data_IF_907176455064
#
_entry.id   IF_907176455064
#
_cell.length_a   1.000
_cell.length_b   1.000
_cell.length_c   1.000
_cell.angle_alpha   90.00
_cell.angle_beta   90.00
_cell.angle_gamma   90.00
#
_symmetry.space_group_name_H-M   'P 1'
#
loop_
_entity.id
_entity.type
_entity.pdbx_description
1 polymer ?
#
# COMPACT_ATOMS: atom_id res chain seq x y z
N UNK A 1 51.14 -3.05 -81.94
CA UNK A 1 51.94 -4.10 -81.48
C UNK A 1 51.25 -3.66 -80.13
N UNK A 2 50.51 -4.23 -79.54
CA UNK A 2 49.54 -4.15 -78.62
C UNK A 2 49.17 -5.29 -78.07
N UNK A 3 48.74 -5.56 -76.51
CA UNK A 3 47.93 -6.34 -76.04
C UNK A 3 48.76 -7.43 -75.03
N UNK A 4 48.29 -6.94 -73.61
CA UNK A 4 48.62 -7.25 -72.33
C UNK A 4 47.29 -8.04 -71.86
N UNK A 5 48.02 -9.12 -71.07
CA UNK A 5 48.04 -9.47 -69.40
C UNK A 5 47.73 -10.59 -69.04
N UNK A 6 47.77 -11.34 -67.51
CA UNK A 6 47.05 -12.20 -66.59
C UNK A 6 48.43 -13.33 -66.34
N UNK A 7 48.20 -13.83 -65.28
CA UNK A 7 47.51 -13.99 -63.98
C UNK A 7 48.19 -15.12 -62.89
N UNK A 8 48.38 -15.11 -61.51
CA UNK A 8 47.66 -15.84 -60.55
C UNK A 8 48.72 -15.32 -59.05
N UNK A 9 47.80 -15.41 -57.80
CA UNK A 9 47.75 -14.66 -56.63
C UNK A 9 48.32 -16.03 -55.90
N UNK A 10 48.87 -16.22 -54.29
CA UNK A 10 48.40 -16.51 -53.18
C UNK A 10 49.30 -15.63 -52.30
N UNK A 11 49.09 -14.73 -51.61
CA UNK A 11 48.40 -14.31 -50.13
C UNK A 11 49.72 -14.14 -49.16
N UNK A 12 50.45 -13.56 -48.74
CA UNK A 12 50.53 -13.08 -47.49
C UNK A 12 49.36 -11.98 -46.64
N UNK A 13 48.98 -12.56 -45.69
CA UNK A 13 48.67 -11.86 -44.78
C UNK A 13 49.03 -11.78 -43.20
N UNK A 14 49.29 -10.75 -42.60
CA UNK A 14 50.28 -10.57 -41.32
C UNK A 14 49.62 -11.33 -39.89
N UNK A 15 50.50 -11.88 -39.27
CA UNK A 15 49.63 -12.62 -38.12
C UNK A 15 49.87 -10.86 -36.98
N UNK A 16 48.75 -10.22 -37.08
CA UNK A 16 48.65 -9.62 -35.53
C UNK A 16 47.15 -10.32 -34.94
N UNK A 17 47.48 -11.04 -33.72
CA UNK A 17 46.80 -10.92 -32.64
C UNK A 17 45.89 -10.14 -32.50
N UNK A 18 44.47 -10.10 -32.93
CA UNK A 18 43.40 -9.80 -32.74
C UNK A 18 42.36 -10.82 -32.22
N UNK A 19 42.58 -11.21 -31.13
CA UNK A 19 41.45 -11.81 -30.01
C UNK A 19 40.06 -11.24 -30.99
N UNK A 20 39.30 -11.50 -31.33
CA UNK A 20 37.41 -11.05 -31.57
C UNK A 20 37.39 -11.30 -30.42
N UNK A 21 37.27 -11.26 -29.31
CA UNK A 21 36.38 -11.88 -28.43
C UNK A 21 34.79 -12.17 -28.55
N UNK A 22 34.28 -12.82 -29.54
CA UNK A 22 32.91 -12.55 -29.78
C UNK A 22 32.27 -13.22 -28.43
N UNK A 23 31.96 -11.58 -27.81
CA UNK A 23 31.12 -11.57 -26.65
C UNK A 23 30.09 -11.59 -27.36
N UNK A 24 29.17 -12.95 -27.36
CA UNK A 24 28.00 -12.98 -27.47
C UNK A 24 27.28 -11.36 -27.33
N UNK A 25 26.34 -10.89 -28.23
CA UNK A 25 25.57 -9.56 -27.93
C UNK A 25 24.48 -10.45 -28.08
N UNK A 26 24.04 -11.23 -26.72
CA UNK A 26 23.19 -11.32 -26.41
C UNK A 26 22.35 -9.62 -26.08
N UNK A 27 21.56 -9.62 -27.18
CA UNK A 27 20.26 -9.00 -26.53
C UNK A 27 19.96 -9.29 -25.63
N UNK A 28 20.53 -9.00 -24.24
CA UNK A 28 19.74 -9.47 -22.99
C UNK A 28 18.67 -8.58 -23.19
N UNK A 29 17.59 -8.98 -23.49
CA UNK A 29 16.63 -8.12 -22.47
C UNK A 29 17.67 -8.06 -21.44
N UNK A 30 16.92 -6.80 -20.80
CA UNK A 30 17.60 -6.62 -19.40
C UNK A 30 16.08 -7.35 -18.68
N UNK A 31 16.02 -8.70 -18.46
CA UNK A 31 14.79 -9.04 -17.51
C UNK A 31 14.75 -8.18 -16.58
N UNK A 32 13.48 -7.88 -16.92
CA UNK A 32 12.88 -6.74 -15.59
C UNK A 32 12.84 -7.59 -14.17
N UNK A 33 13.16 -6.99 -13.10
CA UNK A 33 13.69 -7.69 -12.00
C UNK A 33 11.91 -7.82 -11.03
N UNK A 34 11.66 -9.43 -11.05
CA UNK A 34 10.02 -9.66 -10.48
C UNK A 34 10.36 -8.98 -8.77
N UNK A 35 9.25 -8.22 -8.65
CA UNK A 35 8.93 -8.09 -7.20
C UNK A 35 8.36 -8.96 -6.13
N UNK A 36 8.79 -9.12 -5.12
CA UNK A 36 7.55 -10.05 -4.24
C UNK A 36 6.57 -9.06 -3.54
N UNK A 37 5.64 -10.30 -3.38
CA UNK A 37 4.84 -9.17 -2.38
C UNK A 37 4.36 -9.27 -1.34
N UNK A 38 4.58 -8.30 -0.01
CA UNK A 38 3.84 -7.00 -0.69
C UNK A 38 5.03 -6.10 -1.10
N UNK A 39 4.23 -5.02 -2.69
CA UNK A 39 5.49 -4.13 -2.94
C UNK A 39 4.67 -2.96 -2.91
N UNK A 40 5.15 -2.09 -2.99
CA UNK A 40 5.15 -0.46 -3.04
C UNK A 40 5.91 0.25 -3.56
N UNK A 41 5.70 1.07 -4.06
CA UNK A 41 6.61 2.23 -5.09
C UNK A 41 5.53 3.68 -5.12
N UNK A 42 6.19 4.78 -5.01
CA UNK A 42 5.99 6.04 -5.65
C UNK A 42 7.28 6.80 -6.14
N UNK A 43 8.24 6.01 -6.86
CA UNK A 43 8.96 6.77 -7.65
C UNK A 43 10.03 7.40 -7.48
N UNK A 44 10.51 7.71 -5.95
CA UNK A 44 10.89 8.87 -5.22
C UNK A 44 12.45 8.12 -5.27
N UNK A 45 13.01 7.04 -5.37
CA UNK A 45 14.14 6.51 -5.42
C UNK A 45 14.85 6.84 -6.95
N UNK A 46 14.21 6.96 -7.38
CA UNK A 46 14.57 6.90 -9.00
C UNK A 46 15.19 8.61 -9.33
N UNK A 47 15.99 8.61 -10.29
CA UNK A 47 16.16 9.65 -11.02
C UNK A 47 15.28 10.29 -11.71
N UNK A 48 15.34 12.00 -11.91
CA UNK A 48 14.18 12.25 -13.28
C UNK A 48 14.89 12.13 -14.12
N UNK A 49 13.87 11.63 -15.46
CA UNK A 49 14.19 11.68 -16.72
C UNK A 49 13.53 10.04 -17.09
N UNK A 50 14.01 9.29 -18.34
CA UNK A 50 13.84 8.17 -18.78
C UNK A 50 13.77 6.92 -17.53
N UNK A 51 12.32 6.16 -17.25
CA UNK A 51 12.65 5.37 -16.30
C UNK A 51 13.26 4.07 -17.10
N UNK A 52 14.48 3.68 -16.51
CA UNK A 52 15.43 3.00 -17.32
C UNK A 52 15.72 1.82 -16.30
N UNK A 53 16.12 0.53 -16.54
CA UNK A 53 16.16 -0.51 -15.35
C UNK A 53 15.23 -0.88 -14.06
N UNK A 54 15.47 -1.63 -12.98
CA UNK A 54 14.86 -1.82 -12.20
C UNK A 54 13.59 -2.98 -12.16
N UNK A 55 12.72 -2.56 -11.08
CA UNK A 55 11.55 -3.30 -10.81
C UNK A 55 10.24 -3.39 -12.19
N UNK A 56 10.49 -2.30 -12.96
CA UNK A 56 9.70 -1.66 -13.86
C UNK A 56 10.42 -1.99 -15.81
N UNK A 57 9.34 -2.79 -16.24
CA UNK A 57 9.45 -3.35 -17.92
C UNK A 57 8.83 -2.14 -18.33
N UNK A 58 9.41 -1.13 -19.41
CA UNK A 58 9.06 -0.18 -20.11
C UNK A 58 8.84 -0.54 -21.58
N UNK A 59 7.54 -1.04 -21.99
CA UNK A 59 7.39 -1.13 -23.70
C UNK A 59 6.91 0.17 -24.30
N UNK A 60 8.03 0.24 -25.75
CA UNK A 60 7.93 1.00 -26.80
C UNK A 60 8.00 2.37 -26.38
N UNK A 61 9.42 2.57 -25.16
CA UNK A 61 9.76 3.59 -24.53
C UNK A 61 8.66 4.60 -24.16
N UNK A 62 9.03 5.83 -23.60
CA UNK A 62 7.94 7.00 -23.22
C UNK A 62 7.35 7.21 -21.66
N UNK A 63 8.25 5.88 -21.03
CA UNK A 63 7.70 6.30 -18.97
C UNK A 63 8.77 7.31 -18.46
N UNK A 64 8.68 8.07 -18.10
CA UNK A 64 9.70 8.88 -17.48
C UNK A 64 9.29 9.21 -15.77
N UNK A 65 10.20 9.40 -14.97
CA UNK A 65 10.36 10.13 -13.50
C UNK A 65 10.29 11.72 -13.91
N UNK A 66 9.12 11.95 -13.30
CA UNK A 66 8.83 13.25 -13.06
C UNK A 66 8.59 13.96 -11.95
N UNK A 67 8.88 15.49 -12.02
CA UNK A 67 8.41 15.87 -10.75
C UNK A 67 7.32 17.21 -10.61
N UNK A 68 6.63 16.67 -11.90
CA UNK A 68 5.52 17.33 -12.20
C UNK A 68 4.62 17.09 -13.34
N UNK A 69 3.75 16.48 -13.64
CA UNK A 69 2.80 16.97 -11.83
C UNK A 69 3.22 15.80 -10.84
N UNK A 70 3.31 15.98 -9.60
CA UNK A 70 3.52 15.24 -8.77
C UNK A 70 1.98 15.09 -8.17
N UNK A 71 1.72 13.93 -6.88
CA UNK A 71 0.77 14.44 -6.13
C UNK A 71 0.83 14.56 -4.65
N UNK A 72 0.50 15.89 -4.50
CA UNK A 72 0.66 16.00 -2.61
C UNK A 72 0.11 15.53 -1.93
N UNK A 73 1.04 15.03 -0.83
CA UNK A 73 1.23 13.71 -0.03
C UNK A 73 1.69 12.55 0.03
N UNK A 74 1.89 11.93 -1.33
CA UNK A 74 2.57 10.72 -1.67
C UNK A 74 4.32 11.16 -2.36
N UNK A 75 4.85 12.10 -1.97
CA UNK A 75 6.15 12.59 -2.42
C UNK A 75 6.87 13.27 -3.15
N UNK A 76 7.72 13.89 -4.13
CA UNK A 76 7.80 14.89 -4.64
C UNK A 76 8.42 14.67 -6.18
N UNK A 77 7.89 12.55 -6.70
CA UNK A 77 8.70 12.11 -8.22
C UNK A 77 7.17 11.56 -8.04
N UNK A 78 6.81 11.13 -9.68
CA UNK A 78 5.68 10.76 -10.43
C UNK A 78 6.61 10.10 -11.27
N UNK A 79 5.64 8.63 -12.11
CA UNK A 79 6.41 8.48 -13.20
C UNK A 79 5.17 8.52 -14.61
N UNK A 80 5.51 9.49 -15.64
CA UNK A 80 4.63 9.91 -16.49
C UNK A 80 4.77 9.06 -17.48
N UNK A 81 3.76 8.58 -18.27
CA UNK A 81 3.70 8.05 -19.40
C UNK A 81 2.89 8.35 -20.48
N UNK A 82 3.92 8.85 -21.71
CA UNK A 82 3.56 10.12 -22.72
C UNK A 82 3.93 9.35 -23.91
N UNK A 83 2.81 9.42 -24.96
CA UNK A 83 2.88 8.83 -26.17
C UNK A 83 2.88 10.38 -27.50
N UNK A 84 3.58 9.99 -28.35
CA UNK A 84 3.22 10.30 -29.83
C UNK A 84 2.98 9.83 -30.49
N UNK A 85 2.97 8.22 -30.98
CA UNK A 85 2.71 7.44 -31.66
C UNK A 85 2.22 5.81 -31.21
N UNK A 86 2.60 4.83 -30.18
CA UNK A 86 2.16 4.19 -30.11
C UNK A 86 1.94 3.73 -28.43
N UNK A 87 1.21 2.83 -28.07
CA UNK A 87 0.27 3.23 -26.58
C UNK A 87 1.81 2.33 -25.85
N UNK A 88 2.11 3.43 -24.94
CA UNK A 88 3.19 3.29 -24.14
C UNK A 88 2.68 2.52 -22.68
N UNK A 89 3.63 1.09 -22.47
CA UNK A 89 3.16 -0.06 -21.66
C UNK A 89 4.32 0.25 -19.93
N UNK A 90 3.76 0.40 -19.00
CA UNK A 90 4.37 0.35 -17.92
C UNK A 90 4.06 -0.97 -17.30
N UNK A 91 5.07 -2.00 -17.25
CA UNK A 91 5.18 -3.49 -16.30
C UNK A 91 5.58 -3.68 -15.18
N UNK A 92 5.00 -4.07 -14.14
CA UNK A 92 5.34 -4.36 -13.07
C UNK A 92 5.47 -5.96 -12.90
N UNK A 93 6.52 -6.67 -12.67
CA UNK A 93 6.27 -8.20 -12.87
C UNK A 93 6.82 -8.82 -11.34
N UNK A 94 5.38 -9.46 -10.69
CA UNK A 94 5.55 -10.35 -10.12
C UNK A 94 6.22 -11.66 -9.84
N UNK A 95 6.64 -11.81 -8.49
CA UNK A 95 7.37 -13.25 -8.33
C UNK A 95 6.63 -13.99 -7.92
N UNK A 96 5.84 -14.59 -8.56
CA UNK A 96 5.17 -16.20 -7.92
C UNK A 96 6.09 -17.27 -7.31
N UNK A 97 7.20 -17.60 -7.01
CA UNK A 97 8.02 -18.42 -7.01
C UNK A 97 7.39 -19.40 -5.40
N UNK A 98 7.19 -18.37 -4.55
CA UNK A 98 6.97 -18.60 -2.98
C UNK A 98 5.34 -19.21 -2.73
N UNK A 99 4.65 -19.16 -4.00
CA UNK A 99 3.25 -20.33 -3.74
C UNK A 99 1.78 -19.28 -4.24
N UNK A 100 2.05 -18.97 -5.10
CA UNK A 100 0.87 -17.58 -5.81
C UNK A 100 0.55 -17.07 -5.30
N UNK A 101 0.03 -15.72 -5.71
CA UNK A 101 -0.79 -14.17 -5.05
C UNK A 101 -2.46 -14.50 -5.61
N UNK A 102 -2.83 -14.88 -4.62
CA UNK A 102 -4.52 -15.49 -5.14
C UNK A 102 -5.59 -14.65 -4.15
N UNK A 103 -5.43 -13.70 -3.81
CA UNK A 103 -5.84 -12.64 -3.23
C UNK A 103 -5.34 -11.73 -2.71
N UNK A 104 -5.75 -10.37 -3.51
CA UNK A 104 -4.66 -9.11 -4.09
C UNK A 104 -5.42 -7.83 -3.59
N UNK A 105 -4.66 -7.10 -2.92
CA UNK A 105 -5.15 -5.45 -3.20
C UNK A 105 -4.19 -4.87 -3.91
N UNK A 106 -4.50 -4.08 -4.77
CA UNK A 106 -3.52 -3.28 -5.50
C UNK A 106 -4.27 -1.84 -5.54
N UNK A 107 -3.25 -0.75 -5.10
CA UNK A 107 -3.76 0.46 -4.91
C UNK A 107 -2.67 1.79 -5.66
N UNK A 108 -3.25 2.62 -6.70
CA UNK A 108 -2.66 3.57 -7.16
C UNK A 108 -3.04 4.60 -7.18
N UNK A 109 -2.02 5.89 -7.78
CA UNK A 109 -3.30 6.68 -7.36
C UNK A 109 -2.52 7.31 -9.38
N UNK A 110 -3.27 7.73 -10.06
CA UNK A 110 -3.13 8.24 -11.50
C UNK A 110 -3.91 9.38 -12.46
N UNK A 111 -3.59 10.19 -13.10
CA UNK A 111 -3.84 11.65 -13.31
C UNK A 111 -4.17 10.96 -15.37
N UNK A 112 -5.48 10.20 -15.43
CA UNK A 112 -5.46 9.75 -16.55
C UNK A 112 -5.68 10.94 -17.89
N UNK A 113 -5.55 10.96 -18.99
CA UNK A 113 -5.99 11.75 -20.14
C UNK A 113 -7.08 11.71 -20.43
N UNK A 114 -8.02 10.23 -19.84
CA UNK A 114 -9.03 10.15 -20.68
C UNK A 114 -9.55 9.34 -22.22
N UNK A 115 -9.55 7.73 -21.52
CA UNK A 115 -9.46 7.08 -22.84
C UNK A 115 -10.88 7.59 -24.34
N UNK A 116 -10.29 7.64 -25.56
CA UNK A 116 -11.33 8.23 -26.46
C UNK A 116 -12.28 7.29 -26.70
N UNK A 117 -13.02 6.41 -26.77
CA UNK A 117 -14.29 5.22 -26.85
C UNK A 117 -14.78 5.38 -28.32
N UNK A 118 -14.19 6.58 -29.12
CA UNK A 118 -14.88 6.76 -30.98
C UNK A 118 -13.72 6.03 -31.46
N UNK A 119 -12.46 5.67 -30.82
CA UNK A 119 -11.32 4.74 -31.67
C UNK A 119 -11.22 3.65 -31.31
N UNK A 120 -12.48 3.18 -30.74
CA UNK A 120 -12.37 1.54 -30.19
C UNK A 120 -12.42 1.38 -28.62
N UNK A 121 -12.74 0.25 -28.22
CA UNK A 121 -12.26 0.03 -27.19
C UNK A 121 -10.91 -0.60 -26.70
N UNK A 122 -10.21 -0.56 -25.75
CA UNK A 122 -9.04 -1.22 -25.33
C UNK A 122 -8.91 -2.61 -25.74
N UNK A 123 -7.96 -3.11 -26.47
CA UNK A 123 -7.74 -4.40 -26.49
C UNK A 123 -7.72 -5.33 -24.87
N UNK A 124 -8.59 -6.43 -24.80
CA UNK A 124 -8.34 -7.33 -23.82
C UNK A 124 -7.30 -8.63 -24.16
N UNK A 125 -6.09 -8.38 -23.46
CA UNK A 125 -5.55 -9.64 -24.10
C UNK A 125 -5.97 -10.79 -23.38
N UNK A 126 -6.04 -12.62 -23.82
CA UNK A 126 -6.55 -13.53 -23.34
C UNK A 126 -5.98 -13.96 -21.73
N UNK A 127 -4.90 -13.03 -21.21
CA UNK A 127 -4.42 -13.30 -19.85
C UNK A 127 -4.40 -11.75 -18.97
N UNK A 128 -5.38 -11.16 -19.00
CA UNK A 128 -5.56 -10.47 -18.76
C UNK A 128 -7.08 -10.79 -17.60
N UNK A 129 -7.13 -10.55 -16.35
CA UNK A 129 -7.69 -11.32 -15.02
C UNK A 129 -9.13 -10.40 -14.92
N UNK A 130 -8.31 -8.90 -14.92
CA UNK A 130 -8.85 -7.65 -14.91
C UNK A 130 -8.23 -6.40 -15.36
N UNK A 131 -9.42 -5.58 -16.08
CA UNK A 131 -9.29 -4.55 -17.06
C UNK A 131 -9.96 -3.52 -16.89
N UNK A 132 -9.50 -2.35 -16.72
CA UNK A 132 -10.57 -1.03 -16.68
C UNK A 132 -10.02 0.03 -17.07
N UNK A 133 -10.78 0.98 -17.38
CA UNK A 133 -10.14 2.38 -18.09
C UNK A 133 -11.17 3.66 -17.87
N UNK A 134 -10.78 4.81 -17.76
CA UNK A 134 -11.81 6.21 -17.77
C UNK A 134 -11.92 6.77 -18.91
N UNK A 135 -12.94 7.11 -19.64
CA UNK A 135 -12.92 7.20 -20.93
C UNK A 135 -12.51 8.98 -20.55
N UNK A 136 -12.42 9.78 -21.79
CA UNK A 136 -12.86 11.27 -22.06
C UNK A 136 -13.83 12.14 -21.34
N UNK A 137 -14.96 11.36 -21.26
CA UNK A 137 -16.30 11.59 -20.84
C UNK A 137 -16.40 11.40 -19.22
N UNK A 138 -15.24 11.29 -18.50
CA UNK A 138 -15.16 10.50 -17.31
C UNK A 138 -15.40 9.26 -16.35
N UNK A 139 -16.54 8.50 -17.21
CA UNK A 139 -16.79 7.29 -17.11
C UNK A 139 -15.81 6.35 -16.98
N UNK A 140 -16.18 5.49 -16.40
CA UNK A 140 -15.21 3.90 -16.23
C UNK A 140 -16.62 3.13 -16.63
N UNK A 141 -15.18 2.48 -17.80
CA UNK A 141 -15.40 1.28 -18.26
C UNK A 141 -14.75 -0.24 -17.61
N UNK A 142 -15.11 -0.90 -17.72
CA UNK A 142 -14.34 -2.38 -17.30
C UNK A 142 -14.98 -3.34 -17.24
N UNK A 143 -13.66 -4.66 -17.71
CA UNK A 143 -14.25 -5.49 -18.06
C UNK A 143 -15.16 -6.95 -17.41
N UNK A 144 -16.32 -7.60 -17.50
CA UNK A 144 -16.91 -7.95 -16.42
C UNK A 144 -16.50 -9.63 -16.95
N UNK A 145 -15.93 -9.85 -17.75
CA UNK A 145 -15.30 -11.51 -18.19
C UNK A 145 -16.10 -11.48 -19.48
N UNK A 146 -17.31 -10.94 -20.05
CA UNK A 146 -17.49 -11.10 -21.24
C UNK A 146 -17.94 -10.10 -22.11
N UNK A 147 -18.02 -9.11 -21.60
CA UNK A 147 -18.39 -7.73 -21.74
C UNK A 147 -18.22 -6.22 -21.23
N UNK A 148 -18.02 -5.43 -21.94
CA UNK A 148 -17.48 -4.16 -21.28
C UNK A 148 -18.57 -3.21 -20.59
N UNK A 149 -18.68 -3.76 -19.17
CA UNK A 149 -19.54 -2.76 -18.37
C UNK A 149 -19.27 -1.29 -17.88
N UNK A 150 -20.43 -0.82 -17.97
CA UNK A 150 -19.94 1.17 -17.80
C UNK A 150 -21.22 1.52 -16.08
N UNK A 151 -19.90 1.91 -16.00
CA UNK A 151 -20.09 2.73 -14.11
C UNK A 151 -21.41 3.95 -14.86
N UNK A 152 -22.53 4.17 -14.69
CA UNK A 152 -23.17 5.25 -14.77
C UNK A 152 -23.62 6.24 -13.88
N UNK A 153 -22.85 5.61 -12.67
CA UNK A 153 -23.29 6.89 -11.26
C UNK A 153 -22.18 7.56 -10.51
N UNK A 154 -20.84 7.09 -11.13
CA UNK A 154 -19.52 7.63 -10.50
C UNK A 154 -19.47 8.03 -12.14
N UNK A 155 -19.36 9.39 -12.27
CA UNK A 155 -18.32 10.62 -13.22
C UNK A 155 -16.57 11.32 -12.26
N UNK A 156 -15.55 10.99 -13.19
CA UNK A 156 -14.13 11.13 -12.98
C UNK A 156 -14.18 12.36 -13.98
N UNK A 157 -13.17 13.47 -13.43
CA UNK A 157 -12.60 14.36 -14.26
C UNK A 157 -11.41 14.17 -14.43
N UNK A 158 -11.31 13.96 -15.49
CA UNK A 158 -10.26 13.46 -16.31
C UNK A 158 -8.83 14.33 -16.49
N UNK A 159 -7.65 13.88 -16.24
CA UNK A 159 -6.84 15.13 -15.93
C UNK A 159 -6.76 15.67 -14.35
N UNK A 160 -7.08 14.89 -13.41
CA UNK A 160 -6.60 14.93 -12.09
C UNK A 160 -6.54 13.72 -11.51
N UNK A 161 -5.98 13.90 -10.26
CA UNK A 161 -5.25 12.39 -9.78
C UNK A 161 -6.61 12.12 -9.17
N UNK A 162 -6.49 10.44 -9.28
CA UNK A 162 -7.55 10.00 -8.89
C UNK A 162 -6.90 8.73 -8.43
N UNK A 163 -7.49 7.73 -7.15
CA UNK A 163 -7.03 7.10 -6.08
C UNK A 163 -7.77 6.08 -6.77
N UNK A 164 -7.10 4.71 -6.95
CA UNK A 164 -7.86 3.37 -7.38
C UNK A 164 -7.65 2.17 -6.77
N UNK A 165 -8.30 1.56 -6.30
CA UNK A 165 -7.82 0.46 -5.42
C UNK A 165 -8.85 -1.00 -5.91
N UNK A 166 -7.97 -1.92 -6.59
CA UNK A 166 -8.47 -3.00 -6.80
C UNK A 166 -8.40 -4.29 -6.38
N UNK A 167 -9.77 -4.87 -6.04
CA UNK A 167 -9.61 -6.52 -5.24
C UNK A 167 -9.40 -7.22 -6.31
N UNK A 168 -7.96 -8.24 -6.54
CA UNK A 168 -8.14 -9.68 -6.96
C UNK A 168 -8.71 -10.94 -6.24
N UNK A 169 -9.48 -11.25 -6.04
CA UNK A 169 -9.83 -12.96 -5.98
C UNK A 169 -9.97 -13.99 -6.84
N UNK A 170 -8.91 -14.54 -6.91
CA UNK A 170 -8.41 -15.84 -7.92
C UNK A 170 -9.45 -17.15 -7.41
N UNK A 171 -9.90 -17.20 -5.74
CA UNK A 171 -10.54 -18.71 -5.61
C UNK A 171 -11.98 -18.24 -6.62
N UNK A 172 -12.69 -17.40 -6.12
CA UNK A 172 -13.78 -17.16 -6.92
C UNK A 172 -13.90 -16.34 -8.25
N UNK A 173 -12.69 -16.09 -8.92
CA UNK A 173 -12.12 -15.56 -10.21
C UNK A 173 -13.09 -14.12 -10.32
N UNK A 174 -13.31 -13.62 -8.80
CA UNK A 174 -13.79 -12.47 -8.99
C UNK A 174 -12.75 -10.92 -8.62
N UNK A 175 -13.49 -9.77 -9.09
CA UNK A 175 -12.95 -8.37 -8.75
C UNK A 175 -13.35 -7.50 -8.23
N UNK A 176 -12.96 -6.19 -7.28
CA UNK A 176 -14.05 -5.17 -7.26
C UNK A 176 -13.01 -4.00 -7.46
N UNK A 177 -13.58 -2.83 -7.87
CA UNK A 177 -12.93 -1.65 -7.85
C UNK A 177 -13.40 -0.39 -7.27
N UNK A 178 -12.44 0.33 -6.90
CA UNK A 178 -12.61 1.12 -5.67
C UNK A 178 -12.20 3.08 -6.35
N UNK A 179 -13.18 3.81 -6.24
CA UNK A 179 -12.21 5.18 -6.68
C UNK A 179 -12.36 6.29 -5.51
N UNK A 180 -11.32 7.42 -5.46
CA UNK A 180 -11.59 8.46 -4.93
C UNK A 180 -12.64 9.35 -5.58
N UNK A 181 -13.63 10.21 -5.19
CA UNK A 181 -14.14 10.62 -6.31
C UNK A 181 -14.37 12.04 -6.33
N UNK A 182 -13.29 12.88 -4.89
CA UNK A 182 -13.12 14.24 -5.28
C UNK A 182 -11.42 14.43 -5.53
N UNK A 183 -11.32 13.65 -6.14
CA UNK A 183 -10.00 13.80 -6.98
C UNK A 183 -8.64 14.41 -5.79
N UNK A 184 -8.70 14.31 -4.16
CA UNK A 184 -8.29 14.75 -3.13
C UNK A 184 -7.51 13.64 -2.52
N UNK A 185 -6.57 13.82 -1.98
CA UNK A 185 -5.52 12.81 -1.61
C UNK A 185 -5.96 12.13 -0.27
N UNK A 186 -5.90 10.62 0.19
CA UNK A 186 -5.84 10.35 1.15
C UNK A 186 -7.63 10.09 1.40
N UNK A 187 -8.49 10.33 0.62
CA UNK A 187 -10.02 9.96 0.60
C UNK A 187 -10.43 8.52 0.45
N UNK A 188 -11.27 8.74 1.34
CA UNK A 188 -12.19 7.30 1.09
C UNK A 188 -12.61 6.71 -0.29
N UNK A 189 -12.29 5.42 -1.07
CA UNK A 189 -12.79 5.27 -1.80
C UNK A 189 -13.92 4.65 -2.37
N UNK A 190 -15.13 4.94 -2.91
CA UNK A 190 -16.23 3.92 -3.43
C UNK A 190 -15.74 3.09 -4.29
N UNK A 191 -16.52 1.85 -4.14
CA UNK A 191 -16.79 0.72 -4.86
C UNK A 191 -17.46 1.26 -6.25
N UNK A 192 -17.11 0.90 -7.43
CA UNK A 192 -17.46 1.42 -8.57
C UNK A 192 -18.34 0.64 -8.83
N UNK A 193 -18.57 -1.23 -8.84
CA UNK A 193 -19.05 -2.12 -9.01
C UNK A 193 -19.82 -2.41 -7.98
N UNK A 194 -20.96 -2.29 -7.94
CA UNK A 194 -22.31 -2.68 -7.08
C UNK A 194 -22.29 -4.52 -6.56
N UNK A 195 -21.85 -5.38 -7.96
CA UNK A 195 -21.48 -6.81 -7.50
C UNK A 195 -20.32 -6.66 -8.09
N UNK A 196 -19.49 -7.72 -7.32
CA UNK A 196 -18.10 -8.05 -7.79
C UNK A 196 -17.97 -8.73 -9.72
N UNK A 197 -17.47 -7.98 -10.42
CA UNK A 197 -16.77 -8.51 -11.99
C UNK A 197 -16.31 -9.79 -11.35
N UNK A 198 -16.43 -10.37 -12.74
CA UNK A 198 -16.17 -11.56 -13.57
C UNK A 198 -14.53 -11.66 -13.43
N UNK A 199 -13.38 -12.26 -13.71
CA UNK A 199 -12.03 -12.39 -14.65
C UNK A 199 -12.37 -12.26 -16.27
N UNK A 200 -11.73 -12.07 -16.56
CA UNK A 200 -11.84 -12.16 -18.35
C UNK A 200 -12.46 -13.47 -18.83
N UNK A 201 -13.12 -14.03 -19.45
CA UNK A 201 -13.14 -15.88 -19.70
C UNK A 201 -11.76 -16.22 -20.69
N UNK A 202 -11.90 -16.94 -20.26
CA UNK A 202 -10.20 -17.59 -20.87
C UNK A 202 -9.02 -17.40 -20.24
N UNK A 203 -8.91 -17.29 -19.25
CA UNK A 203 -7.60 -16.76 -18.40
C UNK A 203 -7.52 -17.87 -17.71
N UNK A 204 -6.29 -18.74 -17.86
CA UNK A 204 -5.83 -20.03 -17.23
C UNK A 204 -4.95 -19.07 -15.55
N UNK A 205 -4.53 -17.96 -15.62
CA UNK A 205 -3.81 -18.09 -14.26
C UNK A 205 -4.32 -17.98 -13.26
N UNK A 206 -3.99 -18.32 -11.85
CA UNK A 206 -4.53 -18.64 -10.72
C UNK A 206 -3.81 -17.33 -9.64
N UNK A 207 -2.87 -17.27 -9.91
CA UNK A 207 -2.27 -15.77 -9.52
C UNK A 207 -1.73 -14.57 -10.00
N UNK A 208 -1.71 -13.56 -9.22
CA UNK A 208 -1.20 -12.12 -9.56
C UNK A 208 0.09 -12.35 -10.33
N UNK A 209 0.32 -11.89 -11.41
CA UNK A 209 1.97 -11.85 -12.08
C UNK A 209 2.30 -10.36 -12.92
N UNK A 210 1.27 -10.37 -12.70
CA UNK A 210 1.49 -8.54 -13.95
C UNK A 210 0.73 -7.38 -13.30
N UNK A 211 1.11 -6.33 -13.31
CA UNK A 211 -0.06 -5.27 -12.89
C UNK A 211 0.58 -4.54 -14.62
N UNK A 212 -0.11 -3.49 -14.87
CA UNK A 212 0.04 -3.06 -16.36
C UNK A 212 -0.54 -1.45 -16.41
N UNK A 213 0.13 -0.33 -16.81
CA UNK A 213 -0.36 0.75 -16.82
C UNK A 213 -0.44 1.17 -18.60
N UNK A 214 -1.06 1.31 -19.16
CA UNK A 214 -1.01 1.38 -20.83
C UNK A 214 -1.30 2.95 -21.16
N UNK A 215 -1.08 3.95 -22.17
CA UNK A 215 -1.33 4.80 -22.78
C UNK A 215 -0.95 6.00 -21.86
N UNK A 216 -1.30 7.19 -22.06
CA UNK A 216 -1.36 8.60 -21.42
C UNK A 216 -1.61 8.50 -19.87
N UNK A 217 -0.82 8.90 -18.92
CA UNK A 217 -0.95 8.87 -17.90
C UNK A 217 0.00 9.31 -17.32
N UNK A 218 -0.37 10.23 -15.71
CA UNK A 218 0.45 9.88 -14.49
C UNK A 218 0.30 9.30 -13.71
N UNK A 219 1.29 8.19 -13.16
CA UNK A 219 0.96 7.38 -12.02
C UNK A 219 1.64 7.41 -11.15
N UNK A 220 1.63 7.16 -9.87
CA UNK A 220 1.92 7.14 -8.57
C UNK A 220 1.59 6.47 -7.35
N UNK A 221 2.37 6.04 -6.05
CA UNK A 221 1.88 5.60 -5.04
C UNK A 221 1.42 4.00 -5.51
N UNK A 222 2.02 3.13 -6.51
CA UNK A 222 1.54 2.33 -6.32
C UNK A 222 1.93 0.92 -5.14
N UNK A 223 0.75 0.36 -4.22
CA UNK A 223 0.85 -0.45 -3.48
C UNK A 223 0.01 -2.11 -3.95
N UNK A 224 1.16 -2.91 -3.70
CA UNK A 224 0.51 -4.36 -3.98
C UNK A 224 0.50 -5.07 -2.79
N UNK A 225 -0.75 -5.86 -1.98
CA UNK A 225 -0.77 -6.50 -1.09
C UNK A 225 -1.49 -7.64 -1.18
N UNK A 226 -1.34 -8.87 -0.06
CA UNK A 226 -2.16 -10.22 0.13
C UNK A 226 -3.58 -9.30 0.61
N UNK A 227 -4.81 -9.39 0.36
CA UNK A 227 -5.90 -9.43 0.91
C UNK A 227 -6.43 -11.03 1.33
N UNK A 228 -6.95 -10.43 2.97
CA UNK A 228 -7.41 -11.77 3.50
C UNK A 228 -8.30 -11.90 3.77
N UNK A 229 -9.18 -10.70 3.07
CA UNK A 229 -10.95 -11.17 3.24
C UNK A 229 -11.51 -10.68 1.29
N UNK A 230 -12.37 -12.36 1.30
CA UNK A 230 -13.01 -12.31 -0.07
C UNK A 230 -14.09 -10.82 -0.38
N UNK A 231 -14.47 -11.00 -1.64
CA UNK A 231 -15.46 -10.27 -2.13
C UNK A 231 -16.33 -10.17 -1.60
N UNK A 232 -16.34 -8.71 -0.83
CA UNK A 232 -17.78 -8.50 -0.10
C UNK A 232 -18.71 -7.51 -1.05
N UNK A 233 -19.79 -7.30 -1.10
CA UNK A 233 -20.79 -6.45 -2.15
C UNK A 233 -21.12 -5.68 -0.84
N UNK A 234 -21.38 -6.17 0.25
CA UNK A 234 -22.00 -4.60 1.01
C UNK A 234 -20.84 -4.19 1.50
N UNK A 235 -19.69 -4.46 1.06
CA UNK A 235 -18.44 -3.36 1.27
C UNK A 235 -18.18 -2.04 0.46
N UNK A 236 -18.90 -0.78 0.69
CA UNK A 236 -19.20 0.26 -0.50
C UNK A 236 -17.71 1.36 -0.46
N UNK A 237 -17.26 1.20 0.41
CA UNK A 237 -15.86 1.96 0.97
C UNK A 237 -15.24 1.54 1.64
N UNK A 238 -13.71 1.77 0.83
CA UNK A 238 -12.24 1.98 1.14
C UNK A 238 -12.08 3.21 1.80
N UNK A 239 -11.25 3.23 3.01
CA UNK A 239 -10.71 4.16 3.61
C UNK A 239 -9.27 4.30 3.22
N UNK A 240 -8.41 4.95 3.68
CA UNK A 240 -6.81 4.80 3.34
C UNK A 240 -6.47 5.79 4.21
N UNK A 241 -5.44 5.53 4.72
CA UNK A 241 -4.34 5.98 4.97
C UNK A 241 -2.67 6.45 5.59
N UNK A 242 -2.69 7.31 5.12
CA UNK A 242 -1.15 7.81 5.01
C UNK A 242 -0.46 8.17 6.36
N UNK A 243 0.86 7.41 6.30
CA UNK A 243 2.00 7.48 7.15
C UNK A 243 2.63 8.47 6.67
N UNK A 244 2.70 10.23 7.49
CA UNK A 244 3.38 11.22 7.25
C UNK A 244 4.90 10.94 7.56
N UNK A 245 6.18 11.50 7.73
CA UNK A 245 7.53 10.93 7.70
C UNK A 245 8.04 12.39 8.11
N UNK A 246 7.74 12.67 9.19
CA UNK A 246 8.26 13.68 10.48
C UNK A 246 8.43 12.25 11.74
N UNK A 247 9.67 12.10 11.67
CA UNK A 247 10.81 11.56 12.81
C UNK A 247 9.85 10.28 13.55
N UNK A 248 8.66 10.38 13.63
CA UNK A 248 7.90 9.58 14.72
C UNK A 248 6.15 9.75 14.47
N UNK A 249 6.03 8.50 13.63
CA UNK A 249 4.23 8.29 13.77
C UNK A 249 3.94 7.55 14.55
N UNK A 250 3.20 7.59 15.47
CA UNK A 250 2.10 6.87 15.91
C UNK A 250 0.89 6.40 15.18
N UNK A 251 0.79 5.47 14.93
CA UNK A 251 -0.02 4.59 13.78
C UNK A 251 -0.61 2.66 14.43
N UNK A 252 -1.93 2.81 14.25
CA UNK A 252 -2.48 1.40 14.44
C UNK A 252 -1.71 0.92 13.26
N UNK A 253 -1.85 -0.56 14.09
CA UNK A 253 -1.81 -1.64 13.16
C UNK A 253 -2.58 -1.96 11.76
N UNK A 254 -2.71 -1.77 10.52
CA UNK A 254 -3.82 -1.51 9.78
C UNK A 254 -4.58 -2.43 9.93
N UNK A 255 -5.88 -2.38 10.14
CA UNK A 255 -7.50 -3.33 9.90
C UNK A 255 -7.75 -3.63 8.54
N UNK A 256 -6.92 -5.29 8.05
CA UNK A 256 -7.42 -6.26 7.93
C UNK A 256 -7.57 -7.00 8.68
N UNK A 257 -8.33 -8.41 8.98
CA UNK A 257 -8.43 -9.50 9.31
C UNK A 257 -7.63 -10.08 8.46
N UNK A 258 -6.35 -10.04 9.20
CA UNK A 258 -5.22 -11.00 8.90
C UNK A 258 -5.80 -12.66 9.64
N UNK A 259 -6.04 -13.43 8.48
CA UNK A 259 -7.13 -14.68 9.65
C UNK A 259 -6.01 -15.75 9.34
N UNK A 260 -4.66 -15.35 9.55
CA UNK A 260 -3.38 -16.13 9.82
C UNK A 260 -3.26 -16.30 11.23
N UNK A 261 -2.52 -17.70 11.44
CA UNK A 261 -1.87 -18.20 12.59
C UNK A 261 -0.68 -17.36 12.52
N UNK A 262 -0.05 -16.65 11.99
CA UNK A 262 1.22 -16.10 11.22
C UNK A 262 0.97 -14.52 11.32
N UNK A 263 0.45 -13.93 12.04
CA UNK A 263 0.06 -12.69 12.72
C UNK A 263 1.09 -12.38 13.62
N UNK A 264 2.45 -12.66 13.00
CA UNK A 264 4.08 -12.13 13.80
C UNK A 264 4.63 -11.63 12.97
N UNK A 265 5.42 -10.51 13.31
CA UNK A 265 6.19 -8.66 12.82
C UNK A 265 7.22 -9.81 11.57
N UNK A 266 7.70 -11.06 11.69
CA UNK A 266 8.07 -11.75 10.60
C UNK A 266 7.16 -12.65 9.87
N UNK A 267 5.74 -12.23 10.08
CA UNK A 267 4.82 -12.83 9.29
C UNK A 267 4.03 -12.01 8.22
N UNK A 268 2.97 -12.64 7.69
CA UNK A 268 2.02 -11.42 6.66
C UNK A 268 1.98 -10.34 6.83
N UNK A 269 1.12 -9.92 8.30
CA UNK A 269 0.93 -8.38 8.70
C UNK A 269 2.27 -8.01 8.51
N UNK A 270 3.43 -8.49 9.11
CA UNK A 270 4.74 -7.72 9.76
C UNK A 270 5.52 -7.23 8.02
N UNK A 271 5.33 -8.40 7.03
CA UNK A 271 5.60 -8.38 5.77
C UNK A 271 4.51 -7.02 5.18
N UNK A 272 3.55 -7.34 5.59
CA UNK A 272 2.87 -5.66 4.96
C UNK A 272 3.07 -4.40 5.29
N UNK A 273 3.42 -4.63 6.71
CA UNK A 273 3.97 -3.07 6.98
C UNK A 273 5.23 -2.88 6.60
N UNK A 274 6.07 -3.87 6.29
CA UNK A 274 7.05 -3.50 5.02
C UNK A 274 7.00 -2.93 4.07
N UNK A 275 6.01 -2.83 3.30
CA UNK A 275 5.69 -2.26 2.20
C UNK A 275 5.75 -0.66 2.49
N UNK A 276 6.68 0.14 1.37
CA UNK A 276 6.66 1.61 2.06
C UNK A 276 8.11 2.05 2.34
N UNK A 277 8.74 0.64 3.12
CA UNK A 277 9.97 0.92 4.20
C UNK A 277 10.75 0.43 3.48
N UNK A 278 12.28 1.12 3.89
CA UNK A 278 13.50 0.92 3.29
C UNK A 278 14.52 0.62 4.33
N UNK A 279 15.47 -0.55 3.80
CA UNK A 279 16.78 -0.77 4.86
C UNK A 279 17.03 0.44 5.88
N UNK A 280 17.13 0.26 7.25
CA UNK A 280 17.53 1.13 8.11
C UNK A 280 16.35 1.76 8.94
N UNK A 281 15.11 1.41 8.18
CA UNK A 281 13.78 1.75 9.01
C UNK A 281 13.74 1.08 10.05
N UNK A 282 12.58 2.16 10.94
CA UNK A 282 12.52 1.09 12.56
C UNK A 282 11.05 1.31 12.81
N UNK A 283 10.72 0.33 13.16
CA UNK A 283 9.23 -0.11 14.13
C UNK A 283 9.61 0.02 15.58
N UNK A 284 8.68 0.58 16.58
CA UNK A 284 8.33 0.33 17.69
C UNK A 284 7.23 -0.12 18.15
N UNK A 285 7.47 -1.38 18.51
CA UNK A 285 6.28 -2.07 19.01
C UNK A 285 5.91 -1.96 20.61
N UNK A 286 4.93 -1.56 21.06
CA UNK A 286 4.41 -1.95 22.87
C UNK A 286 3.91 -3.13 22.73
N UNK A 287 5.19 -3.87 23.62
CA UNK A 287 4.09 -5.31 24.12
C UNK A 287 3.79 -5.73 25.88
N UNK A 288 3.52 -6.06 26.49
CA UNK A 288 3.43 -6.64 28.06
C UNK A 288 5.37 -6.19 28.82
N UNK A 289 5.82 -6.63 28.24
CA UNK A 289 7.51 -6.49 28.37
C UNK A 289 8.07 -5.10 28.01
N UNK A 290 7.32 -3.89 27.79
CA UNK A 290 7.17 -2.88 26.86
C UNK A 290 8.15 -2.56 25.16
N UNK A 291 9.36 -1.77 25.11
CA UNK A 291 9.38 -1.38 23.83
C UNK A 291 10.22 -2.49 23.63
N UNK A 292 9.40 -3.05 22.63
CA UNK A 292 10.42 -4.25 21.07
C UNK A 292 10.67 -2.93 20.09
N UNK A 293 11.91 -2.85 19.62
CA UNK A 293 12.40 -1.81 18.50
C UNK A 293 13.07 -3.04 17.44
N UNK A 294 12.73 -2.81 16.23
CA UNK A 294 13.22 -3.69 15.27
C UNK A 294 13.16 -2.77 14.14
N UNK A 295 14.02 -3.04 13.25
CA UNK A 295 15.26 -2.56 12.14
C UNK A 295 14.72 -3.39 10.52
N UNK A 296 14.77 -2.82 9.96
CA UNK A 296 14.05 -3.19 8.53
C UNK A 296 16.02 -3.46 7.80
N UNK A 297 16.39 -4.66 7.89
CA UNK A 297 18.01 -5.15 7.36
C UNK A 297 17.27 -6.42 6.14
N UNK A 298 18.06 -5.59 4.83
CA UNK A 298 17.30 -6.89 3.86
C UNK A 298 16.01 -7.28 3.10
N UNK A 299 15.56 -6.44 3.92
CA UNK A 299 13.94 -6.92 3.75
C UNK A 299 13.48 -7.68 5.10
N UNK A 300 14.37 -8.08 5.90
CA UNK A 300 13.69 -8.76 7.08
C UNK A 300 14.17 -7.73 8.53
N UNK A 301 12.90 -8.42 9.40
CA UNK A 301 12.85 -7.55 10.59
C UNK A 301 13.99 -8.25 11.76
N UNK A 302 15.06 -7.34 12.05
CA UNK A 302 16.05 -6.96 13.34
C UNK A 302 15.70 -7.00 14.21
N UNK A 303 15.92 -7.60 15.12
CA UNK A 303 15.56 -7.06 16.81
C UNK A 303 16.64 -6.01 17.08
N UNK A 304 16.59 -4.48 17.89
CA UNK A 304 17.56 -3.48 18.14
C UNK A 304 17.25 -2.77 19.35
N UNK A 305 18.22 -2.69 19.91
CA UNK A 305 18.05 -2.14 21.02
C UNK A 305 17.40 -2.53 22.22
N UNK A 306 17.28 -4.60 22.55
CA UNK A 306 17.27 -4.55 23.76
C UNK A 306 16.05 -5.33 23.68
N UNK A 307 15.13 -5.27 22.00
CA UNK A 307 13.57 -5.91 21.97
C UNK A 307 14.11 -7.40 22.34
N UNK A 308 12.99 -7.85 23.36
CA UNK A 308 13.72 -9.19 23.88
C UNK A 308 12.53 -10.43 23.50
N UNK A 309 11.25 -9.90 22.60
CA UNK A 309 10.66 -10.53 21.64
C UNK A 309 11.41 -11.08 20.12
N UNK A 310 11.48 -11.85 19.56
CA UNK A 310 12.12 -12.42 18.78
C UNK A 310 10.50 -11.90 17.23
N UNK A 311 11.15 -11.82 16.34
CA UNK A 311 10.32 -10.91 14.97
C UNK A 311 9.13 -12.27 14.78
N UNK A 312 9.81 -13.13 15.14
CA UNK A 312 8.53 -14.65 14.63
C UNK A 312 7.68 -14.95 15.48
N UNK A 313 8.17 -14.41 16.98
CA UNK A 313 6.57 -15.03 17.81
C UNK A 313 6.52 -13.73 18.53
N UNK A 314 6.67 -12.19 18.03
CA UNK A 314 5.75 -11.00 17.83
C UNK A 314 4.81 -10.79 17.77
N UNK A 315 3.44 -11.34 17.83
CA UNK A 315 1.73 -11.07 17.74
C UNK A 315 1.61 -9.68 17.60
N UNK A 316 1.17 -8.93 16.37
CA UNK A 316 0.71 -8.16 16.11
C UNK A 316 -0.79 -8.15 16.07
N UNK A 317 -1.71 -7.30 17.21
CA UNK A 317 -3.19 -7.41 17.28
C UNK A 317 -3.94 -5.95 16.19
N UNK A 318 -4.70 -5.99 15.66
CA UNK A 318 -5.45 -4.63 15.23
C UNK A 318 -5.59 -3.78 16.15
N UNK A 319 -5.00 -4.05 17.29
CA UNK A 319 -5.54 -3.03 18.57
C UNK A 319 -3.65 -2.62 18.94
N UNK A 320 -3.14 -3.40 18.49
CA UNK A 320 -1.40 -3.11 18.62
C UNK A 320 -1.25 -1.62 18.16
N UNK A 321 -0.62 -0.77 18.94
CA UNK A 321 -0.05 0.27 18.35
C UNK A 321 1.01 -0.32 17.90
N UNK A 322 1.40 0.79 16.80
CA UNK A 322 2.81 0.71 16.14
C UNK A 322 3.67 1.91 15.98
N UNK A 323 4.85 2.06 16.38
CA UNK A 323 5.77 3.84 16.13
C UNK A 323 6.52 3.59 14.69
N UNK A 324 6.34 3.85 13.94
CA UNK A 324 7.13 3.85 12.47
C UNK A 324 7.95 5.30 12.69
N UNK A 325 9.34 4.76 12.28
CA UNK A 325 10.18 5.72 12.31
C UNK A 325 10.86 5.48 11.04
N UNK A 326 11.51 6.52 9.97
CA UNK A 326 12.50 6.32 8.97
C UNK A 326 13.85 6.63 9.77
N UNK A 327 15.01 5.81 8.81
CA UNK A 327 16.42 5.69 9.23
C UNK A 327 16.67 7.09 8.50
N UNK A 328 15.97 7.53 7.68
CA UNK A 328 16.49 8.50 6.36
C UNK A 328 15.63 9.13 5.37
N UNK A 329 15.68 10.27 4.36
CA UNK A 329 14.71 10.60 3.39
C UNK A 329 13.59 11.24 3.17
N UNK A 330 12.97 11.70 1.68
CA UNK A 330 11.86 12.47 1.51
C UNK A 330 10.87 12.05 1.47
N UNK A 331 10.48 11.15 1.60
CA UNK A 331 9.13 10.57 2.10
C UNK A 331 8.83 9.71 0.26
N UNK A 332 7.94 8.37 0.12
CA UNK A 332 7.00 7.93 -0.16
C UNK A 332 6.35 7.22 1.46
N UNK A 333 5.42 6.42 1.29
CA UNK A 333 4.09 6.12 2.24
C UNK A 333 3.48 5.01 1.79
N UNK A 334 3.41 3.71 2.41
CA UNK A 334 2.64 2.76 2.07
C UNK A 334 1.19 3.21 2.88
N UNK A 335 0.42 3.01 2.54
CA UNK A 335 -1.17 3.24 2.79
C UNK A 335 -1.48 2.29 3.30
N UNK A 336 -2.51 1.43 4.26
CA UNK A 336 -3.39 0.30 4.19
C UNK A 336 -4.54 0.80 3.77
N UNK A 337 -5.73 0.03 3.22
CA UNK A 337 -6.93 0.22 3.21
C UNK A 337 -7.43 -0.10 4.68
N UNK A 338 -8.39 -0.24 5.02
CA UNK A 338 -9.03 -0.87 6.28
C UNK A 338 -10.49 -0.68 5.32
N UNK A 339 -11.27 -1.45 6.77
CA UNK A 339 -12.68 -1.19 6.87
C UNK A 339 -13.19 -1.79 8.52
N UNK A 340 -14.20 -0.78 8.73
CA UNK A 340 -14.66 -0.77 9.94
C UNK A 340 -15.30 -1.79 10.57
N UNK A 341 -13.82 -1.90 11.92
CA UNK A 341 -14.15 -3.03 12.70
C UNK A 341 -15.48 -3.78 13.16
N UNK A 342 -15.96 -4.71 12.27
CA UNK A 342 -17.23 -5.89 12.62
C UNK A 342 -16.31 -6.99 13.38
N UNK A 343 -17.27 -7.28 14.36
CA UNK A 343 -16.75 -8.94 14.97
C UNK A 343 -15.58 -9.01 15.65
N UNK A 344 -15.19 -7.94 16.45
CA UNK A 344 -13.88 -7.96 16.98
C UNK A 344 -13.55 -8.59 18.36
N UNK A 345 -12.66 -8.82 18.94
CA UNK A 345 -13.01 -9.53 19.89
C UNK A 345 -12.12 -8.43 20.77
N UNK A 346 -12.50 -8.17 22.69
CA UNK A 346 -12.25 -7.02 23.22
C UNK A 346 -11.10 -7.41 23.51
N UNK A 347 -9.87 -6.21 22.93
CA UNK A 347 -8.47 -6.40 23.69
C UNK A 347 -8.41 -6.48 25.18
N UNK A 348 -7.52 -6.86 25.54
CA UNK A 348 -7.22 -6.72 27.21
C UNK A 348 -6.60 -5.63 27.07
N UNK A 349 -6.78 -4.62 28.06
CA UNK A 349 -5.91 -3.45 28.43
C UNK A 349 -5.33 -3.55 30.02
N UNK A 350 -4.14 -3.82 30.59
CA UNK A 350 -3.66 -3.37 31.34
C UNK A 350 -3.59 -2.52 32.11
N UNK A 351 -3.74 -2.48 33.41
CA UNK A 351 -2.91 -1.17 34.32
C UNK A 351 -1.91 -1.62 35.59
N UNK A 352 -1.65 -0.59 36.49
CA UNK A 352 -0.97 -0.59 37.18
C UNK A 352 -1.32 0.62 38.07
N UNK A 353 -1.26 0.18 39.53
CA UNK A 353 -1.21 1.32 40.91
C UNK A 353 0.56 1.89 41.35
N UNK A 354 1.51 1.52 40.31
CA UNK A 354 2.90 1.74 40.22
C UNK A 354 3.02 3.14 39.86
N UNK A 355 3.89 3.52 40.11
CA UNK A 355 4.33 5.10 39.19
C UNK A 355 5.69 4.37 38.41
N UNK A 356 6.41 2.74 38.75
CA UNK A 356 7.72 2.34 38.17
C UNK A 356 7.39 0.99 37.42
N UNK A 357 6.37 0.70 37.18
CA UNK A 357 5.49 -0.40 36.05
C UNK A 357 4.59 0.32 34.95
N UNK A 358 4.20 -0.04 33.74
CA UNK A 358 4.10 1.05 32.95
C UNK A 358 2.42 0.31 32.32
N UNK A 359 1.50 0.97 32.79
CA UNK A 359 0.01 0.38 32.98
C UNK A 359 -0.65 0.93 31.22
N UNK A 360 0.68 1.12 30.83
CA UNK A 360 0.30 1.91 28.83
C UNK A 360 0.47 0.65 28.17
N UNK A 361 -0.81 1.18 27.79
CA UNK A 361 -1.38 0.41 26.10
C UNK A 361 -1.08 1.14 25.35
N UNK A 362 -0.73 0.66 24.00
CA UNK A 362 -0.90 1.20 22.85
C UNK A 362 -2.26 0.68 21.76
N UNK A 363 -3.24 1.65 21.66
CA UNK A 363 -4.30 1.13 21.16
C UNK A 363 -4.49 2.44 19.20
N UNK A 364 -5.54 1.16 18.98
CA UNK A 364 -5.90 2.05 17.69
C UNK A 364 -7.51 2.11 17.56
N UNK A 365 -7.70 3.45 17.06
CA UNK A 365 -9.12 3.49 17.38
C UNK A 365 -9.80 2.49 16.03
N UNK A 366 -10.59 2.11 16.14
CA UNK A 366 -11.09 0.71 15.16
C UNK A 366 -12.52 1.53 14.39
N UNK A 367 -12.68 2.50 14.81
CA UNK A 367 -14.39 2.95 14.31
C UNK A 367 -14.45 4.65 13.58
N UNK A 368 -15.23 4.69 12.34
CA UNK A 368 -15.42 5.89 12.25
C UNK A 368 -15.21 7.02 13.44
N UNK A 369 -14.33 8.23 13.05
CA UNK A 369 -14.00 9.18 14.09
C UNK A 369 -15.65 9.67 14.98
N UNK A 370 -14.79 9.57 16.23
CA UNK A 370 -15.40 9.80 17.20
C UNK A 370 -15.06 10.84 18.42
N UNK A 371 -15.98 11.71 19.12
CA UNK A 371 -15.42 12.31 20.03
C UNK A 371 -15.71 11.70 21.59
N UNK A 372 -14.32 11.60 22.35
CA UNK A 372 -14.25 11.07 23.35
C UNK A 372 -15.33 11.23 24.07
N UNK A 373 -16.17 12.36 24.11
CA UNK A 373 -17.16 11.79 25.07
C UNK A 373 -18.58 12.14 24.29
N UNK A 374 -18.20 10.87 22.92
CA UNK A 374 -19.76 11.14 22.48
C UNK A 374 -20.63 9.73 22.95
N UNK A 375 -22.07 10.12 22.69
CA UNK A 375 -23.15 9.42 23.42
C UNK A 375 -22.76 7.57 23.83
N UNK A 376 -22.19 7.29 22.88
CA UNK A 376 -21.78 5.58 23.14
C UNK A 376 -19.79 6.02 23.41
N UNK A 377 -19.61 7.25 23.77
CA UNK A 377 -17.67 6.91 24.56
C UNK A 377 -17.43 6.15 23.55
N UNK A 378 -15.73 6.30 24.66
CA UNK A 378 -14.52 5.40 24.11
C UNK A 378 -14.99 3.82 24.03
N UNK A 379 -15.79 2.91 24.73
CA UNK A 379 -16.02 1.88 24.82
C UNK A 379 -15.20 1.25 26.03
N UNK A 380 -14.38 2.11 26.89
CA UNK A 380 -13.82 1.51 27.82
C UNK A 380 -14.78 0.98 28.97
N UNK A 381 -14.95 -0.16 29.49
CA UNK A 381 -16.03 -0.42 30.48
C UNK A 381 -15.36 -0.35 31.84
N UNK A 382 -14.38 -0.34 32.31
CA UNK A 382 -14.17 0.47 33.45
C UNK A 382 -13.07 1.38 33.22
N UNK A 383 -13.20 2.30 32.76
CA UNK A 383 -12.47 3.68 33.29
C UNK A 383 -12.19 4.43 34.49
N UNK A 384 -11.44 4.26 35.09
CA UNK A 384 -10.85 4.74 36.17
C UNK A 384 -10.39 6.34 36.54
N UNK A 385 -10.77 6.54 37.65
CA UNK A 385 -10.37 8.04 37.61
C UNK A 385 -8.57 8.47 37.48
N UNK A 386 -7.95 8.79 36.75
CA UNK A 386 -6.48 9.41 36.54
C UNK A 386 -5.91 8.48 35.49
N UNK A 387 -7.22 7.75 35.05
CA UNK A 387 -7.04 7.16 33.90
C UNK A 387 -6.59 8.22 32.55
N UNK A 388 -5.36 7.93 31.43
CA UNK A 388 -4.92 8.79 30.65
C UNK A 388 -5.19 8.54 28.95
N UNK A 389 -5.28 9.45 28.70
CA UNK A 389 -5.37 9.05 26.71
C UNK A 389 -4.11 9.87 26.29
N UNK A 390 -3.34 9.71 25.74
CA UNK A 390 -2.42 10.38 24.87
C UNK A 390 -2.03 10.50 23.44
N UNK A 391 -3.00 11.43 22.80
CA UNK A 391 -3.32 11.74 21.37
C UNK A 391 -1.91 12.24 20.98
N UNK A 392 -1.13 11.90 19.54
CA UNK A 392 0.10 12.51 18.67
C UNK A 392 -0.74 13.35 17.44
N UNK A 393 -0.59 14.77 17.66
CA UNK A 393 -1.04 15.72 16.58
C UNK A 393 -0.80 16.90 16.76
N UNK A 394 -0.29 16.95 15.37
CA UNK A 394 0.67 18.88 15.05
C UNK A 394 1.94 18.85 15.90
N UNK A 395 2.52 17.08 15.94
CA UNK A 395 4.18 17.46 16.89
C UNK A 395 4.01 17.33 18.14
N UNK A 396 2.87 17.06 18.52
CA UNK A 396 2.29 17.40 20.12
C UNK A 396 1.41 16.16 20.73
N UNK A 397 1.73 15.95 21.93
CA UNK A 397 1.15 15.09 22.83
C UNK A 397 -0.14 15.86 23.39
N UNK A 398 -1.49 15.74 23.19
CA UNK A 398 -2.59 15.79 23.50
C UNK A 398 -2.82 15.37 24.58
N UNK A 399 -3.03 15.12 25.83
CA UNK A 399 -2.88 14.85 27.21
C UNK A 399 -4.54 14.87 27.47
N UNK A 400 -5.36 13.38 27.50
CA UNK A 400 -6.73 14.03 28.26
C UNK A 400 -6.55 12.77 29.36
N UNK A 401 -7.38 13.45 30.23
CA UNK A 401 -8.11 12.00 31.74
C UNK A 401 -8.91 12.21 32.12
N UNK A 402 -9.38 10.75 32.86
CA UNK A 402 -10.82 10.57 33.30
C UNK A 402 -10.71 11.07 34.53
N UNK A 403 -11.80 12.00 34.67
CA UNK A 403 -12.56 12.69 35.72
C UNK A 403 -13.13 11.95 36.49
N UNK A 404 -13.47 10.52 36.21
CA UNK A 404 -14.50 9.90 36.94
C UNK A 404 -15.81 9.66 36.24
N UNK A 405 -16.46 10.62 35.40
CA UNK A 405 -17.54 11.09 34.64
C UNK A 405 -17.34 11.24 32.85
N UNK A 406 -16.25 11.70 32.98
CA UNK A 406 -15.82 12.39 31.47
C UNK A 406 -14.29 12.17 31.43
N UNK A 407 -13.61 13.01 29.93
CA UNK A 407 -12.31 12.65 29.58
C UNK A 407 -12.27 14.58 29.62
N UNK A 408 -11.17 14.78 30.15
CA UNK A 408 -10.99 16.46 30.21
C UNK A 408 -9.83 16.57 29.51
N UNK A 409 -9.36 17.67 29.08
CA UNK A 409 -8.09 18.25 28.22
C UNK A 409 -7.92 19.16 29.99
N UNK A 410 -7.08 19.61 30.76
CA UNK A 410 -6.74 20.29 31.57
C UNK A 410 -8.23 20.39 32.40
N UNK A 411 -8.70 21.42 32.45
CA UNK A 411 -9.95 22.05 33.38
C UNK A 411 -11.42 21.77 32.31
N UNK A 412 -11.23 21.86 31.32
CA UNK A 412 -12.08 21.79 30.38
C UNK A 412 -12.64 20.09 29.99
N UNK A 413 -13.98 19.81 29.87
CA UNK A 413 -14.37 18.81 28.56
C UNK A 413 -14.08 18.69 27.44
N UNK A 414 -13.51 17.41 27.51
CA UNK A 414 -12.90 17.46 25.97
C UNK A 414 -13.73 17.32 25.04
N UNK A 415 -13.66 18.01 23.43
CA UNK A 415 -14.20 17.57 22.57
C UNK A 415 -13.53 17.23 21.58
N UNK A 416 -12.57 16.47 21.70
CA UNK A 416 -11.66 15.66 20.78
C UNK A 416 -12.64 14.85 19.87
N UNK A 417 -12.15 14.73 19.18
CA UNK A 417 -12.19 13.01 18.15
C UNK A 417 -11.64 12.37 17.74
N UNK A 418 -11.32 11.32 18.34
CA UNK A 418 -10.41 10.49 17.43
C UNK A 418 -10.78 9.56 16.47
N UNK A 419 -9.81 9.82 15.42
CA UNK A 419 -10.32 9.49 14.26
C UNK A 419 -9.31 7.98 13.87
N UNK A 420 -11.00 7.35 12.86
CA UNK A 420 -10.48 6.01 12.72
C UNK A 420 -9.30 5.40 12.10
N UNK A 421 -8.55 4.88 12.75
CA UNK A 421 -7.29 4.23 12.81
C UNK A 421 -6.05 4.73 13.55
N UNK A 422 -6.69 6.18 14.16
CA UNK A 422 -5.30 7.34 14.74
C UNK A 422 -5.05 5.92 16.36
N UNK A 423 -3.28 5.85 15.77
CA UNK A 423 -2.98 5.44 17.19
C UNK A 423 -2.71 6.23 18.46
N UNK A 424 -3.98 5.79 19.35
CA UNK A 424 -3.33 6.55 20.91
C UNK A 424 -3.24 5.56 22.42
N UNK A 425 -1.97 6.39 23.05
CA UNK A 425 -1.95 6.19 24.61
C UNK A 425 -3.02 5.74 25.06
N UNK A 426 -3.78 4.86 25.68
CA UNK A 426 -4.15 4.64 26.72
C UNK A 426 -3.29 4.07 28.41
N UNK A 427 -3.49 4.89 29.34
CA UNK A 427 -2.94 4.57 30.70
C UNK A 427 -3.80 4.55 31.64
N UNK A 428 -3.92 3.12 32.07
CA UNK A 428 -4.62 2.06 32.95
C UNK A 428 -4.02 2.79 34.52
N UNK A 429 -4.39 3.47 35.25
CA UNK A 429 -3.77 3.86 36.35
C UNK A 429 -4.29 2.76 37.61
N UNK A 430 -5.43 2.04 37.73
CA UNK A 430 -5.58 0.84 38.53
C UNK A 430 -4.70 -0.84 38.18
N UNK A 431 -4.54 -1.26 39.13
CA UNK A 431 -3.59 -2.81 39.08
C UNK A 431 -4.75 -3.51 38.53
N UNK A 432 -4.28 -4.42 37.58
CA UNK A 432 -5.70 -5.62 37.06
C UNK A 432 -5.44 -5.18 35.48
N UNK A 433 -6.61 -5.96 34.82
CA UNK A 433 -6.89 -5.92 33.47
C UNK A 433 -8.11 -5.85 33.42
N UNK A 434 -8.59 -4.94 32.53
CA UNK A 434 -9.86 -5.35 31.88
C UNK A 434 -10.04 -5.04 30.00
N UNK A 435 -11.46 -5.89 29.76
CA UNK A 435 -11.58 -5.51 28.18
C UNK A 435 -12.11 -4.26 27.96
N UNK A 436 -11.69 -3.93 26.79
CA UNK A 436 -11.85 -2.85 26.19
C UNK A 436 -12.70 -3.71 25.15
N UNK A 437 -13.75 -2.69 25.34
CA UNK A 437 -15.48 -3.28 24.78
C UNK A 437 -15.83 -2.88 23.61
N UNK A 438 -15.29 -2.74 22.39
CA UNK A 438 -15.08 -2.59 21.25
C UNK A 438 -16.32 -3.73 20.51
N UNK A 439 -16.95 -4.55 20.87
CA UNK A 439 -18.07 -5.31 20.80
C UNK A 439 -19.20 -4.44 20.32
N UNK A 440 -18.98 -3.82 21.58
CA UNK A 440 -20.81 -3.32 21.94
C UNK A 440 -21.45 -1.87 21.31
N UNK A 441 -20.38 -1.13 20.67
CA UNK A 441 -20.15 0.40 20.53
C UNK A 441 -20.91 0.55 18.92
N UNK A 442 -21.46 -0.28 18.70
CA UNK A 442 -22.48 -0.12 17.18
C UNK A 442 -23.15 0.24 17.49
#
# INVERSE_FOLDING_TARGET
MIGMNGNYTWLIWLVCFLMIIFIPVFEGELYASTVSLPYANGFESYALGPLSAGEWTVENGGAKVTNNPVMTGLGSKSCKLTNGVMPVVLTLNVNTSGGGYTNIWCRFYARPTGYDDAGGKPTNNADNVCVFYVTTGGVIKAYNGTTWWTNTIIKLDTNKWIGFAVHLNYKDSLWDLYVSTNQTFGENMQKVNTTPLQFSSGVGSTSLQKIRFSGEAVVDGLEVTRGFTTNNPSHTTLATKTRYANKYELVGVPLYKYSSPNDTLSGELGNAIKAGMNNGDYVKIFYTNGWNVYQLNAGVWTSVGGGTIPPSDLHLKPTSGVLYQRGSGTNWTAYYMYETMTGLNNPTIYGTDTSSMRGWNMCAWPYANRAVNGGSGLGFSSAAVGDRIYLYRNNQYLRLHWDGTQWRNGANVSSDTIYEGEGFWYFHKTSGTFQWNISGVE
#
